data_IF_780915397284
#
_entry.id   IF_780915397284
#
_cell.length_a   1.000
_cell.length_b   1.000
_cell.length_c   1.000
_cell.angle_alpha   90.00
_cell.angle_beta   90.00
_cell.angle_gamma   90.00
#
_symmetry.space_group_name_H-M   'P 1'
#
loop_
_entity.id
_entity.type
_entity.pdbx_description
1 polymer ?
#
# COMPACT_ATOMS: atom_id res chain seq x y z
N UNK A 1 48.64 18.41 -47.89
CA UNK A 1 50.02 19.03 -47.87
C UNK A 1 49.58 20.36 -46.81
N UNK A 2 50.38 20.32 -45.79
CA UNK A 2 50.29 21.27 -44.70
C UNK A 2 49.41 20.91 -43.14
N UNK A 3 49.91 20.29 -42.17
CA UNK A 3 50.76 20.07 -41.58
C UNK A 3 50.87 21.21 -40.63
N UNK A 4 51.02 20.56 -39.32
CA UNK A 4 51.57 20.71 -37.97
C UNK A 4 51.14 20.22 -36.48
N UNK A 5 51.81 19.33 -36.64
CA UNK A 5 52.11 19.07 -35.03
C UNK A 5 52.33 19.64 -33.77
N UNK A 6 51.93 19.04 -32.50
CA UNK A 6 52.77 19.05 -31.05
C UNK A 6 52.49 18.35 -30.56
N UNK A 7 53.11 17.54 -29.74
CA UNK A 7 53.75 16.64 -29.37
C UNK A 7 53.12 16.50 -27.49
N UNK A 8 52.75 16.17 -26.77
CA UNK A 8 53.49 15.55 -25.70
C UNK A 8 53.74 16.25 -24.74
N UNK A 9 53.78 16.50 -23.00
CA UNK A 9 54.22 15.97 -22.16
C UNK A 9 53.16 15.03 -21.03
N UNK A 10 54.36 14.30 -20.39
CA UNK A 10 53.52 13.27 -19.37
C UNK A 10 54.79 13.24 -18.45
N UNK A 11 53.96 13.40 -17.09
CA UNK A 11 55.14 12.97 -15.79
C UNK A 11 53.87 12.78 -14.49
N UNK A 12 54.54 12.29 -13.54
CA UNK A 12 53.73 10.73 -12.75
C UNK A 12 53.70 10.84 -11.75
N UNK A 13 52.85 9.68 -11.48
CA UNK A 13 52.41 8.80 -10.28
C UNK A 13 53.41 8.98 -9.00
N UNK A 14 52.21 9.33 -7.41
CA UNK A 14 52.51 9.10 -6.34
C UNK A 14 52.07 7.60 -6.05
N UNK A 15 52.83 6.73 -5.45
CA UNK A 15 52.67 5.28 -4.48
C UNK A 15 52.78 6.03 -3.15
N UNK A 16 51.70 5.39 -2.30
CA UNK A 16 51.74 5.30 -1.05
C UNK A 16 51.26 3.83 -0.71
N UNK A 17 52.20 2.55 -1.02
CA UNK A 17 52.39 1.35 0.19
C UNK A 17 53.54 1.75 1.66
N UNK A 18 52.89 1.28 2.93
CA UNK A 18 52.73 0.24 2.97
C UNK A 18 52.20 0.31 4.85
N UNK A 19 51.94 -0.66 5.21
CA UNK A 19 51.99 -1.44 6.73
C UNK A 19 50.62 -2.15 6.99
N UNK A 20 50.59 -3.87 6.82
CA UNK A 20 51.46 -4.81 7.50
C UNK A 20 50.77 -4.99 8.73
N UNK A 21 49.90 -6.01 8.83
CA UNK A 21 50.28 -6.90 10.12
C UNK A 21 49.55 -6.54 11.48
N UNK A 22 48.86 -7.74 11.73
CA UNK A 22 48.59 -8.42 13.40
C UNK A 22 47.25 -9.30 13.40
N UNK A 23 46.82 -10.71 12.72
CA UNK A 23 46.78 -11.38 13.54
C UNK A 23 46.07 -11.61 15.20
N UNK A 24 45.11 -12.43 15.16
CA UNK A 24 44.10 -12.92 16.31
C UNK A 24 44.99 -13.34 17.08
N UNK A 25 44.72 -13.16 18.17
CA UNK A 25 43.08 -13.72 18.80
C UNK A 25 42.04 -13.60 19.52
N UNK A 26 40.88 -14.42 19.94
CA UNK A 26 40.35 -14.50 21.38
C UNK A 26 40.72 -15.22 22.28
N UNK A 27 39.73 -14.80 23.46
CA UNK A 27 38.96 -15.47 23.58
C UNK A 27 37.74 -14.80 24.99
N UNK A 28 36.95 -15.36 25.66
CA UNK A 28 35.70 -15.51 26.46
C UNK A 28 34.43 -15.02 25.99
N UNK A 29 33.52 -15.87 25.47
CA UNK A 29 31.98 -16.00 26.14
C UNK A 29 31.86 -15.98 27.66
N UNK A 30 31.03 -15.38 28.17
CA UNK A 30 30.34 -16.40 29.23
C UNK A 30 28.89 -16.73 28.66
N UNK A 31 28.24 -18.40 28.99
CA UNK A 31 27.08 -18.86 28.77
C UNK A 31 26.47 -18.61 29.91
N UNK A 32 25.03 -18.24 29.78
CA UNK A 32 24.13 -18.13 30.39
C UNK A 32 22.76 -18.85 30.03
N UNK A 33 22.87 -20.50 30.69
CA UNK A 33 22.16 -21.50 30.25
C UNK A 33 20.70 -21.13 31.52
N UNK A 34 20.01 -20.69 31.50
CA UNK A 34 19.03 -21.54 32.54
C UNK A 34 17.22 -21.19 32.19
N UNK A 35 16.44 -21.95 31.85
CA UNK A 35 15.06 -22.11 32.92
C UNK A 35 13.83 -21.54 32.07
N UNK A 36 13.41 -22.75 31.31
CA UNK A 36 11.57 -22.77 31.39
C UNK A 36 11.21 -22.56 32.59
N UNK A 37 10.38 -21.82 32.35
CA UNK A 37 9.17 -21.31 33.17
C UNK A 37 7.69 -21.21 32.85
N UNK A 38 6.90 -21.35 32.22
CA UNK A 38 5.39 -20.84 32.04
C UNK A 38 4.85 -20.40 33.52
N UNK A 39 4.38 -19.43 33.46
CA UNK A 39 3.14 -18.60 34.30
C UNK A 39 2.04 -17.88 33.47
N UNK A 40 0.42 -18.46 33.67
CA UNK A 40 -0.04 -17.95 33.73
C UNK A 40 -0.76 -16.21 34.50
N UNK A 41 -0.23 -15.36 33.60
CA UNK A 41 -1.32 -14.38 35.05
C UNK A 41 -2.79 -13.16 33.68
N UNK A 42 -4.19 -13.86 34.51
CA UNK A 42 -4.74 -13.25 34.10
C UNK A 42 -4.87 -11.81 34.62
N UNK A 43 -5.60 -10.74 33.93
CA UNK A 43 -5.67 -9.44 34.63
C UNK A 43 -7.00 -8.79 34.57
N UNK A 44 -7.76 -9.04 35.84
CA UNK A 44 -8.91 -8.71 35.70
C UNK A 44 -8.94 -7.36 36.41
N UNK A 45 -10.06 -6.63 35.30
CA UNK A 45 -10.31 -5.00 35.82
C UNK A 45 -12.02 -5.45 36.11
N UNK A 46 -12.52 -5.34 37.28
CA UNK A 46 -13.63 -4.98 37.95
C UNK A 46 -14.08 -3.91 37.40
N UNK A 47 -15.42 -3.54 37.08
CA UNK A 47 -16.25 -2.46 36.65
C UNK A 47 -17.40 -3.22 37.84
N UNK A 48 -17.89 -2.43 38.91
CA UNK A 48 -19.07 -2.45 39.62
C UNK A 48 -20.27 -2.07 39.11
N UNK A 49 -21.57 -3.00 39.11
CA UNK A 49 -22.92 -2.42 38.24
C UNK A 49 -23.15 -1.09 39.87
N UNK A 50 -23.59 -0.23 39.24
CA UNK A 50 -24.52 0.55 39.96
C UNK A 50 -26.07 0.42 39.73
N UNK A 51 -26.27 0.43 41.41
CA UNK A 51 -27.26 -0.35 41.76
C UNK A 51 -28.90 0.84 41.67
N UNK A 52 -29.88 0.19 40.97
CA UNK A 52 -31.30 1.15 41.08
C UNK A 52 -31.96 0.71 42.63
N UNK A 53 -32.37 1.35 42.95
CA UNK A 53 -33.27 1.81 44.73
C UNK A 53 -34.56 0.26 44.59
N UNK A 54 -34.21 -0.34 45.76
CA UNK A 54 -35.36 -1.36 45.77
C UNK A 54 -36.42 -1.11 46.40
N UNK A 55 -37.67 -2.01 47.06
CA UNK A 55 -38.32 -1.92 48.05
C UNK A 55 -37.98 -2.39 48.99
N UNK A 56 -38.43 -2.81 50.51
CA UNK A 56 -37.48 -3.40 51.62
C UNK A 56 -38.70 -4.32 51.95
N UNK A 57 -38.30 -4.48 53.27
CA UNK A 57 -38.70 -6.01 53.58
C UNK A 57 -39.94 -6.22 54.26
N UNK A 58 -40.56 -7.38 53.95
CA UNK A 58 -41.60 -8.00 55.07
C UNK A 58 -42.80 -9.42 54.12
N UNK A 59 -42.66 -10.72 54.18
CA UNK A 59 -42.77 -11.38 54.67
C UNK A 59 -43.19 -12.38 53.69
N UNK A 60 -43.24 -13.35 53.59
CA UNK A 60 -43.91 -14.45 53.34
C UNK A 60 -44.03 -15.42 51.98
N UNK A 61 -43.33 -16.48 51.87
CA UNK A 61 -42.77 -17.88 50.65
C UNK A 61 -44.18 -17.88 49.88
N UNK A 62 -44.14 -18.02 48.73
CA UNK A 62 -44.92 -18.79 47.96
C UNK A 62 -44.39 -18.38 46.50
N UNK A 63 -44.41 -19.56 45.84
CA UNK A 63 -44.12 -19.94 44.27
C UNK A 63 -43.01 -19.49 43.55
N UNK A 64 -41.57 -20.33 43.24
CA UNK A 64 -40.75 -19.77 42.08
C UNK A 64 -41.20 -20.37 41.03
N UNK A 65 -42.38 -20.91 40.51
CA UNK A 65 -43.14 -21.50 39.28
C UNK A 65 -42.99 -20.42 38.21
N UNK A 66 -43.46 -19.19 38.20
CA UNK A 66 -44.30 -18.27 37.59
C UNK A 66 -43.50 -17.75 36.86
N UNK A 67 -42.31 -17.60 36.99
CA UNK A 67 -41.59 -17.06 35.96
C UNK A 67 -40.80 -17.79 34.71
N UNK A 68 -40.69 -18.94 34.97
CA UNK A 68 -40.35 -20.11 34.17
C UNK A 68 -41.50 -20.36 32.78
N UNK A 69 -42.31 -20.47 33.18
CA UNK A 69 -43.66 -20.77 32.66
C UNK A 69 -43.90 -19.05 31.00
N UNK A 70 -43.96 -18.41 31.69
CA UNK A 70 -43.63 -17.04 31.17
C UNK A 70 -42.91 -16.79 30.43
N UNK A 71 -41.52 -17.32 30.58
CA UNK A 71 -40.17 -16.85 29.61
C UNK A 71 -40.61 -18.41 28.19
N UNK A 72 -40.96 -19.53 28.79
CA UNK A 72 -41.05 -20.59 27.77
C UNK A 72 -42.07 -19.81 26.75
N UNK A 73 -43.23 -19.31 27.39
CA UNK A 73 -44.46 -18.74 26.72
C UNK A 73 -44.12 -17.57 25.16
N UNK A 74 -43.05 -16.89 25.86
CA UNK A 74 -42.33 -15.79 25.17
C UNK A 74 -41.39 -16.34 24.05
N UNK A 75 -40.83 -17.44 24.75
CA UNK A 75 -39.33 -17.93 23.21
C UNK A 75 -40.76 -18.43 22.35
N UNK A 76 -41.69 -19.27 22.55
CA UNK A 76 -42.54 -20.02 21.66
C UNK A 76 -42.86 -19.16 20.75
N UNK A 77 -43.61 -18.40 21.39
CA UNK A 77 -44.25 -17.13 20.45
C UNK A 77 -43.17 -16.95 19.71
N UNK A 78 -42.24 -16.28 20.13
CA UNK A 78 -41.05 -15.93 18.93
C UNK A 78 -40.35 -16.62 18.30
N UNK A 79 -40.45 -17.70 18.43
CA UNK A 79 -40.07 -19.09 17.36
C UNK A 79 -41.19 -19.13 16.18
N UNK A 80 -42.65 -19.42 16.95
CA UNK A 80 -43.51 -18.84 15.97
C UNK A 80 -43.35 -17.64 15.15
N UNK A 81 -43.29 -16.75 15.03
CA UNK A 81 -43.44 -15.63 14.71
C UNK A 81 -41.76 -15.76 13.63
N UNK A 82 -40.65 -15.56 13.86
CA UNK A 82 -39.46 -16.22 13.05
C UNK A 82 -40.39 -17.09 11.65
N UNK A 83 -40.61 -18.49 12.29
CA UNK A 83 -41.16 -19.45 11.39
C UNK A 83 -42.17 -18.46 10.15
N UNK A 84 -43.01 -18.02 10.94
CA UNK A 84 -44.26 -17.20 10.05
C UNK A 84 -43.47 -15.99 8.96
N UNK A 85 -42.35 -15.72 9.26
CA UNK A 85 -41.17 -14.88 8.67
C UNK A 85 -40.49 -15.31 7.03
N UNK A 86 -40.25 -16.71 7.81
CA UNK A 86 -39.46 -17.41 7.33
C UNK A 86 -39.88 -17.77 6.08
N UNK A 87 -41.23 -18.48 6.02
CA UNK A 87 -42.29 -19.12 5.35
C UNK A 87 -42.88 -17.44 4.04
N UNK A 88 -42.87 -16.52 4.62
CA UNK A 88 -43.38 -15.17 3.87
C UNK A 88 -42.56 -15.37 3.06
N UNK A 89 -40.94 -15.24 3.03
CA UNK A 89 -39.59 -15.08 2.78
C UNK A 89 -39.52 -16.12 1.58
N UNK A 90 -39.66 -17.56 2.03
CA UNK A 90 -39.80 -18.57 0.89
C UNK A 90 -40.51 -18.12 -0.38
N UNK A 91 -41.83 -17.92 0.15
CA UNK A 91 -42.95 -17.31 -0.86
C UNK A 91 -42.50 -16.44 -1.77
N UNK A 92 -41.62 -15.63 -1.52
CA UNK A 92 -41.38 -14.25 -2.43
C UNK A 92 -40.32 -14.75 -3.30
N UNK A 93 -39.63 -16.08 -3.37
CA UNK A 93 -37.88 -16.69 -4.56
C UNK A 93 -38.67 -17.49 -5.29
N UNK A 94 -38.11 -17.08 -6.32
CA UNK A 94 -38.68 -17.90 -7.60
C UNK A 94 -37.81 -19.27 -7.59
N UNK A 95 -38.73 -20.17 -8.37
CA UNK A 95 -38.53 -21.69 -8.08
C UNK A 95 -37.38 -21.91 -8.38
N UNK A 96 -36.64 -21.35 -9.24
CA UNK A 96 -34.95 -21.79 -9.76
C UNK A 96 -33.79 -21.35 -8.39
N UNK A 97 -34.50 -20.57 -7.60
CA UNK A 97 -33.82 -20.31 -6.34
C UNK A 97 -33.75 -21.62 -5.51
N UNK A 98 -34.84 -21.80 -5.02
CA UNK A 98 -35.25 -22.90 -3.87
C UNK A 98 -34.90 -24.10 -4.19
N UNK A 99 -34.45 -24.59 -5.66
CA UNK A 99 -33.95 -25.73 -5.56
C UNK A 99 -32.40 -26.04 -5.63
N UNK A 100 -31.64 -24.98 -6.15
CA UNK A 100 -29.76 -24.45 -5.31
C UNK A 100 -30.11 -23.93 -3.83
N UNK A 101 -31.14 -23.72 -2.96
CA UNK A 101 -31.10 -23.24 -1.12
C UNK A 101 -31.36 -24.71 -0.64
N UNK A 102 -32.30 -25.95 -1.11
CA UNK A 102 -32.45 -27.01 -1.01
C UNK A 102 -31.19 -27.91 -1.13
N UNK A 103 -30.37 -27.58 -2.29
CA UNK A 103 -29.34 -28.45 -2.37
C UNK A 103 -28.17 -28.05 -1.24
N UNK A 104 -28.07 -26.88 -1.32
CA UNK A 104 -26.98 -26.15 -0.38
C UNK A 104 -27.11 -26.78 1.49
N UNK A 105 -28.75 -26.76 1.27
CA UNK A 105 -28.99 -26.66 3.22
C UNK A 105 -28.80 -28.69 3.06
N UNK A 106 -29.19 -29.09 2.27
CA UNK A 106 -28.89 -30.53 2.35
C UNK A 106 -26.95 -30.82 2.64
N UNK A 107 -26.19 -30.29 2.33
CA UNK A 107 -25.02 -30.44 2.08
C UNK A 107 -24.82 -29.63 3.81
N UNK A 108 -24.93 -28.74 3.66
CA UNK A 108 -24.86 -28.04 5.20
C UNK A 108 -25.13 -29.10 6.41
N UNK A 109 -26.44 -30.02 6.28
CA UNK A 109 -26.53 -30.65 7.18
C UNK A 109 -26.11 -32.02 7.49
N UNK A 110 -25.47 -31.91 6.51
CA UNK A 110 -24.42 -33.69 6.70
C UNK A 110 -23.05 -32.81 7.57
N UNK A 111 -22.89 -31.76 7.28
CA UNK A 111 -21.34 -31.11 8.01
C UNK A 111 -21.86 -30.96 9.45
N UNK A 112 -22.30 -30.03 9.56
CA UNK A 112 -23.11 -30.26 10.87
C UNK A 112 -23.59 -31.50 11.87
N UNK A 113 -24.03 -32.91 11.26
CA UNK A 113 -23.83 -34.15 11.80
C UNK A 113 -22.65 -34.36 12.54
N UNK A 114 -21.31 -34.51 11.56
CA UNK A 114 -20.16 -34.67 12.03
C UNK A 114 -19.56 -33.91 12.89
N UNK A 115 -20.10 -32.39 13.23
CA UNK A 115 -19.63 -31.95 14.61
C UNK A 115 -20.59 -32.80 15.89
N UNK A 116 -21.84 -32.56 15.39
CA UNK A 116 -22.52 -33.15 16.48
C UNK A 116 -21.84 -34.85 17.04
N UNK A 117 -21.52 -35.75 16.23
CA UNK A 117 -21.09 -36.92 16.42
C UNK A 117 -19.38 -36.90 17.36
N UNK A 118 -19.31 -35.49 17.02
CA UNK A 118 -17.90 -35.68 18.19
C UNK A 118 -17.81 -34.82 19.70
N UNK A 119 -19.38 -34.71 20.06
CA UNK A 119 -19.73 -34.51 21.40
C UNK A 119 -19.95 -35.64 21.94
N UNK A 120 -19.65 -36.81 21.77
CA UNK A 120 -19.96 -37.70 22.67
C UNK A 120 -19.02 -38.25 24.60
N UNK A 121 -19.67 -36.91 25.59
CA UNK A 121 -19.05 -37.14 26.65
C UNK A 121 -18.51 -35.65 27.50
N UNK A 122 -19.55 -34.33 26.88
CA UNK A 122 -18.94 -33.21 27.27
C UNK A 122 -20.63 -32.91 28.80
N UNK A 123 -20.20 -32.14 29.36
CA UNK A 123 -21.60 -31.20 30.24
C UNK A 123 -22.35 -30.70 29.70
N UNK A 124 -23.65 -30.58 30.36
CA UNK A 124 -24.34 -30.06 29.34
C UNK A 124 -24.11 -28.27 29.40
N UNK A 125 -22.91 -27.72 30.21
CA UNK A 125 -23.11 -26.82 30.40
C UNK A 125 -21.58 -26.60 29.41
N UNK A 126 -20.28 -27.16 29.28
CA UNK A 126 -19.47 -26.41 28.03
C UNK A 126 -20.27 -27.15 26.56
N UNK A 127 -21.26 -27.52 26.40
CA UNK A 127 -21.27 -27.68 25.03
C UNK A 127 -22.55 -26.22 24.99
N UNK A 128 -23.18 -25.57 25.58
CA UNK A 128 -23.55 -24.65 25.57
C UNK A 128 -22.49 -23.24 25.35
N UNK A 129 -21.74 -23.53 25.97
CA UNK A 129 -20.67 -22.54 25.94
C UNK A 129 -19.78 -22.88 24.23
N UNK A 130 -19.50 -23.86 23.97
CA UNK A 130 -19.08 -23.82 22.38
C UNK A 130 -20.03 -24.00 21.60
N UNK A 131 -21.03 -23.70 21.53
CA UNK A 131 -22.22 -23.72 20.80
C UNK A 131 -22.66 -21.73 20.71
N UNK A 132 -22.44 -21.43 21.45
CA UNK A 132 -22.78 -19.64 22.18
C UNK A 132 -21.32 -19.12 21.13
N UNK A 133 -20.01 -19.61 21.46
CA UNK A 133 -19.07 -19.31 20.80
C UNK A 133 -18.71 -19.67 19.34
N UNK A 134 -19.37 -20.65 19.01
CA UNK A 134 -19.88 -21.19 17.00
C UNK A 134 -20.62 -20.01 16.71
N UNK A 135 -21.91 -19.78 17.40
CA UNK A 135 -23.05 -18.82 16.99
C UNK A 135 -22.62 -17.44 17.05
N UNK A 136 -21.74 -16.80 18.29
CA UNK A 136 -20.85 -15.82 18.17
C UNK A 136 -19.90 -15.33 17.19
N UNK A 137 -19.51 -16.14 16.73
CA UNK A 137 -17.93 -16.58 15.60
C UNK A 137 -19.04 -16.32 14.16
N UNK A 138 -20.17 -17.15 13.64
CA UNK A 138 -21.04 -16.90 12.88
C UNK A 138 -21.58 -15.24 12.48
N UNK A 139 -22.35 -15.08 14.01
CA UNK A 139 -22.68 -13.95 14.27
C UNK A 139 -22.24 -12.77 13.96
N UNK A 140 -20.63 -12.43 14.53
CA UNK A 140 -19.41 -11.73 13.90
C UNK A 140 -19.22 -11.74 12.21
N UNK A 141 -18.88 -13.15 11.73
CA UNK A 141 -19.11 -13.03 9.98
C UNK A 141 -20.33 -12.58 9.80
N UNK A 142 -21.23 -12.33 9.94
CA UNK A 142 -22.44 -12.02 9.39
C UNK A 142 -22.79 -10.75 9.62
N UNK A 143 -21.70 -9.98 10.39
CA UNK A 143 -21.71 -8.10 10.29
C UNK A 143 -20.64 -7.50 9.17
N UNK A 144 -21.68 -8.20 8.09
CA UNK A 144 -20.78 -8.00 6.45
C UNK A 144 -20.72 -6.55 6.58
N UNK A 145 -19.95 -5.72 7.06
CA UNK A 145 -19.63 -4.50 7.14
C UNK A 145 -19.39 -3.47 5.76
N UNK A 146 -19.48 -4.71 4.60
CA UNK A 146 -18.73 -4.91 2.93
C UNK A 146 -19.74 -4.38 2.12
N UNK A 147 -20.88 -3.93 2.78
CA UNK A 147 -22.03 -4.03 1.43
C UNK A 147 -22.70 -2.41 1.36
N UNK A 148 -21.65 -1.06 2.22
CA UNK A 148 -22.46 0.19 2.29
C UNK A 148 -21.13 1.25 2.15
N UNK A 149 -19.80 1.19 0.91
CA UNK A 149 -19.00 1.83 0.83
C UNK A 149 -19.22 2.18 -0.68
N UNK A 150 -19.53 1.52 -1.35
CA UNK A 150 -20.17 1.45 -2.96
C UNK A 150 -20.90 2.23 -3.63
N UNK A 151 -21.10 3.71 -2.65
CA UNK A 151 -22.02 4.09 -3.27
C UNK A 151 -21.46 5.94 -3.77
N UNK A 152 -21.16 5.50 -4.53
CA UNK A 152 -20.74 6.97 -5.80
C UNK A 152 -21.09 6.43 -6.83
N UNK A 153 -20.47 5.54 -7.81
CA UNK A 153 -21.13 4.88 -9.03
C UNK A 153 -21.58 3.34 -9.26
N UNK A 154 -21.71 2.85 -8.01
CA UNK A 154 -22.57 1.26 -8.06
C UNK A 154 -21.57 0.44 -8.79
N UNK A 155 -19.92 0.81 -8.48
CA UNK A 155 -19.42 -0.28 -8.97
C UNK A 155 -18.29 -0.68 -7.66
N UNK A 156 -17.95 -2.03 -8.17
CA UNK A 156 -16.94 -2.40 -6.90
C UNK A 156 -15.65 -1.83 -6.61
N UNK A 157 -15.69 -1.80 -4.69
CA UNK A 157 -14.13 -1.23 -4.27
C UNK A 157 -12.95 -1.20 -4.88
N UNK A 158 -12.85 -2.61 -5.63
CA UNK A 158 -11.74 -2.71 -6.30
C UNK A 158 -11.83 -2.34 -7.22
N UNK A 159 -13.00 -1.89 -8.40
CA UNK A 159 -12.61 -1.46 -9.84
C UNK A 159 -12.70 0.25 -9.17
N UNK A 160 -13.30 0.73 -8.47
CA UNK A 160 -12.70 2.33 -8.23
C UNK A 160 -11.29 2.25 -7.72
N UNK A 161 -10.77 1.59 -7.77
CA UNK A 161 -9.34 1.61 -6.68
C UNK A 161 -8.37 1.41 -8.12
N UNK A 162 -8.79 0.13 -8.85
CA UNK A 162 -7.98 0.28 -10.20
C UNK A 162 -8.77 1.54 -11.60
N UNK A 163 -9.66 2.14 -10.99
CA UNK A 163 -9.88 3.52 -11.97
C UNK A 163 -8.76 4.56 -11.14
N UNK A 164 -8.67 4.89 -9.98
CA UNK A 164 -7.95 5.51 -9.31
C UNK A 164 -6.74 5.55 -9.47
N UNK A 165 -6.10 4.11 -9.77
CA UNK A 165 -4.52 4.31 -10.03
C UNK A 165 -4.43 4.46 -11.21
N UNK A 166 -5.43 4.12 -12.59
CA UNK A 166 -5.01 4.65 -13.69
C UNK A 166 -5.22 6.33 -13.87
N UNK A 167 -5.93 6.99 -13.13
CA UNK A 167 -5.59 8.08 -12.90
C UNK A 167 -4.29 8.70 -12.26
N UNK A 168 -4.14 8.19 -11.06
CA UNK A 168 -2.48 8.01 -10.67
C UNK A 168 -1.61 7.94 -11.55
N UNK A 169 -1.34 7.22 -12.81
CA UNK A 169 -0.59 7.00 -13.61
C UNK A 169 -0.87 8.06 -14.59
N UNK A 170 -1.61 8.98 -15.03
CA UNK A 170 -1.52 9.71 -15.73
C UNK A 170 -0.98 10.99 -14.93
N UNK A 171 -1.25 11.02 -13.62
CA UNK A 171 -0.33 12.35 -13.03
C UNK A 171 0.89 12.00 -12.70
N UNK A 172 1.51 10.94 -12.75
CA UNK A 172 3.16 10.73 -12.54
C UNK A 172 3.36 10.79 -14.09
N UNK A 173 2.50 10.37 -15.10
CA UNK A 173 3.35 10.66 -16.77
C UNK A 173 3.10 12.25 -16.74
N UNK A 174 2.26 13.14 -15.93
CA UNK A 174 2.41 14.39 -16.54
C UNK A 174 3.62 15.14 -15.64
N UNK A 175 3.56 14.65 -14.07
CA UNK A 175 5.17 15.12 -12.72
C UNK A 175 6.53 15.62 -14.03
N UNK A 176 6.64 14.20 -14.91
CA UNK A 176 7.82 14.26 -15.53
C UNK A 176 7.37 15.48 -16.55
N UNK A 177 6.79 15.90 -17.18
CA UNK A 177 6.85 17.10 -18.24
C UNK A 177 7.41 18.80 -16.97
N UNK A 178 6.27 18.37 -16.28
CA UNK A 178 6.81 19.78 -15.19
C UNK A 178 7.88 19.27 -14.21
N UNK A 179 8.39 18.20 -14.20
CA UNK A 179 10.08 18.68 -13.10
C UNK A 179 10.35 19.34 -14.50
N UNK A 180 10.74 18.35 -15.97
CA UNK A 180 11.56 18.97 -16.46
C UNK A 180 11.00 20.90 -16.68
N UNK A 181 10.18 21.26 -16.81
CA UNK A 181 9.87 22.96 -16.52
C UNK A 181 10.36 23.53 -15.46
N UNK A 182 10.61 22.65 -14.46
CA UNK A 182 10.93 23.48 -13.39
C UNK A 182 12.47 23.55 -12.44
N UNK A 183 13.42 22.62 -13.42
CA UNK A 183 14.76 22.04 -13.23
C UNK A 183 15.65 23.38 -13.83
N UNK A 184 14.91 24.06 -14.70
CA UNK A 184 15.60 25.26 -14.78
C UNK A 184 15.84 26.61 -13.91
N UNK A 185 15.01 26.17 -12.59
CA UNK A 185 14.73 27.28 -11.94
C UNK A 185 15.16 26.99 -10.67
N UNK A 186 15.33 25.48 -9.96
CA UNK A 186 15.46 25.16 -8.66
C UNK A 186 16.41 23.75 -8.65
N UNK A 187 17.17 23.52 -7.88
CA UNK A 187 17.78 22.42 -7.87
C UNK A 187 16.66 20.79 -7.20
N UNK A 188 17.43 20.16 -7.98
CA UNK A 188 16.28 18.45 -7.55
C UNK A 188 15.86 18.48 -5.84
N UNK A 189 17.17 18.83 -5.23
CA UNK A 189 17.10 18.43 -3.89
C UNK A 189 16.23 18.93 -2.94
N UNK A 190 16.43 20.50 -3.51
CA UNK A 190 15.44 21.33 -2.89
C UNK A 190 13.95 21.95 -3.65
N UNK A 191 14.17 20.92 -4.63
CA UNK A 191 12.42 20.59 -5.47
C UNK A 191 12.04 19.59 -4.73
N UNK A 192 12.88 18.47 -4.54
CA UNK A 192 11.99 17.51 -3.61
C UNK A 192 11.81 17.98 -2.21
N UNK A 193 12.75 18.71 -1.54
CA UNK A 193 12.24 18.73 -0.01
C UNK A 193 10.91 19.96 -0.06
N UNK A 194 10.80 21.05 -0.82
CA UNK A 194 9.76 21.61 -0.76
C UNK A 194 8.02 20.55 -1.47
N UNK A 195 8.44 20.27 -2.15
CA UNK A 195 7.16 19.17 -2.66
C UNK A 195 6.81 18.54 -1.74
N UNK A 196 8.08 17.12 -0.68
CA UNK A 196 7.21 17.05 0.56
C UNK A 196 7.06 17.43 1.42
N UNK A 197 7.67 18.43 1.49
CA UNK A 197 7.08 19.82 2.26
C UNK A 197 5.67 20.36 2.07
N UNK A 198 5.01 20.40 0.98
CA UNK A 198 3.65 20.59 0.61
C UNK A 198 2.90 19.44 1.03
N UNK A 199 3.38 18.45 0.08
CA UNK A 199 2.47 16.58 0.70
C UNK A 199 2.38 16.94 1.86
N UNK A 200 3.34 16.64 3.19
CA UNK A 200 3.23 16.73 4.44
C UNK A 200 2.25 17.38 5.11
N UNK A 201 2.56 18.98 4.82
CA UNK A 201 1.11 19.63 5.12
C UNK A 201 -0.24 19.54 5.24
N UNK A 202 -0.65 19.00 3.69
CA UNK A 202 -1.79 18.81 3.59
C UNK A 202 -2.31 18.06 4.11
N UNK A 203 -1.85 17.21 5.34
CA UNK A 203 -2.29 15.84 6.43
C UNK A 203 -1.48 16.45 7.49
N UNK A 204 -1.27 17.36 7.71
CA UNK A 204 -0.68 17.89 9.16
C UNK A 204 -2.00 17.46 10.36
N UNK A 205 -3.15 17.70 10.62
CA UNK A 205 -3.88 17.02 11.89
C UNK A 205 -3.87 15.87 11.47
N UNK A 206 -3.53 14.88 10.79
CA UNK A 206 -3.77 13.44 10.92
C UNK A 206 -2.63 13.07 11.30
N UNK A 207 -1.41 13.76 10.74
CA UNK A 207 0.35 13.59 11.27
C UNK A 207 0.13 13.07 12.92
N UNK A 208 -0.48 14.09 13.80
CA UNK A 208 -0.28 14.99 14.86
C UNK A 208 -0.78 13.67 15.40
N UNK A 209 -2.22 12.89 15.18
CA UNK A 209 -3.37 11.83 15.26
C UNK A 209 -1.84 10.32 15.70
N UNK A 210 -1.77 10.41 14.16
CA UNK A 210 -0.62 8.67 14.44
C UNK A 210 0.60 9.31 14.70
N UNK A 211 1.45 9.99 14.72
CA UNK A 211 2.55 10.06 16.18
C UNK A 211 2.46 9.90 17.07
N UNK A 212 1.13 9.64 17.73
CA UNK A 212 0.53 9.00 19.84
C UNK A 212 1.26 7.57 19.74
N UNK A 213 1.16 6.73 18.47
CA UNK A 213 1.06 5.21 18.25
C UNK A 213 2.56 5.14 17.81
N UNK A 214 2.99 4.06 18.71
CA UNK A 214 4.50 4.24 18.62
C UNK A 214 4.84 2.63 17.53
N UNK A 215 3.78 2.25 17.27
CA UNK A 215 4.14 1.36 15.87
C UNK A 215 3.66 1.76 14.59
N UNK A 216 2.74 2.88 14.40
CA UNK A 216 2.68 3.42 13.66
C UNK A 216 3.41 4.18 13.05
N UNK A 217 4.29 4.86 13.87
CA UNK A 217 5.22 5.50 13.51
C UNK A 217 6.65 4.99 12.83
N UNK A 218 7.03 3.66 14.13
CA UNK A 218 7.96 2.66 13.26
C UNK A 218 7.65 2.20 11.80
N UNK A 219 6.73 2.02 11.63
CA UNK A 219 6.50 1.59 10.41
C UNK A 219 5.89 2.88 9.11
N UNK A 220 5.43 4.09 9.27
CA UNK A 220 5.87 4.54 8.69
C UNK A 220 6.80 5.48 8.27
N UNK A 221 7.38 5.39 9.33
CA UNK A 221 9.29 5.64 9.06
C UNK A 221 10.15 4.45 7.98
N UNK A 222 9.69 3.56 8.05
CA UNK A 222 9.91 2.23 7.38
C UNK A 222 9.32 2.72 5.65
N UNK A 223 8.26 2.90 5.54
CA UNK A 223 7.94 3.09 4.15
C UNK A 223 8.77 4.46 3.77
N UNK A 224 8.38 5.97 4.32
CA UNK A 224 8.89 7.09 4.03
C UNK A 224 10.42 6.86 3.92
N UNK A 225 11.49 5.67 4.75
CA UNK A 225 12.51 5.59 4.12
C UNK A 225 12.60 4.94 3.00
N UNK A 226 11.69 4.13 2.54
CA UNK A 226 12.18 3.38 0.88
C UNK A 226 11.57 4.40 -0.05
N UNK A 227 10.46 5.09 0.38
CA UNK A 227 10.24 6.07 -0.74
C UNK A 227 11.37 7.43 -0.63
N UNK A 228 11.92 7.95 0.26
CA UNK A 228 12.90 8.78 0.40
C UNK A 228 14.30 8.08 -0.73
N UNK A 229 14.42 7.16 -0.21
CA UNK A 229 15.79 6.25 -1.27
C UNK A 229 15.21 6.16 -2.89
N UNK A 230 14.29 5.76 -3.00
CA UNK A 230 13.63 5.35 -4.05
C UNK A 230 13.98 6.90 -4.83
N UNK A 231 13.14 7.95 -4.50
CA UNK A 231 13.05 9.34 -4.96
C UNK A 231 14.92 10.16 -5.24
N UNK A 232 15.65 9.84 -4.20
CA UNK A 232 16.96 10.22 -4.47
C UNK A 232 17.93 9.24 -5.13
N UNK A 233 17.84 8.12 -5.32
CA UNK A 233 18.26 7.31 -6.35
C UNK A 233 17.90 7.48 -7.68
N UNK A 234 16.63 7.92 -7.56
CA UNK A 234 15.86 8.22 -9.36
C UNK A 234 16.34 9.88 -9.45
N UNK A 235 16.57 10.77 -8.56
CA UNK A 235 17.32 11.99 -8.52
C UNK A 235 18.72 11.66 -9.07
N UNK A 236 19.40 10.90 -8.68
CA UNK A 236 20.90 11.16 -9.18
C UNK A 236 21.11 10.38 -10.51
N UNK A 237 20.48 8.83 -10.74
CA UNK A 237 20.18 8.12 -11.64
C UNK A 237 19.81 9.06 -12.77
N UNK A 238 19.23 10.16 -13.03
CA UNK A 238 18.67 10.77 -14.15
C UNK A 238 19.60 12.20 -14.48
N UNK A 239 20.37 11.97 -13.31
CA UNK A 239 21.69 13.18 -14.12
C UNK A 239 22.45 12.50 -15.12
N UNK A 240 22.35 10.73 -14.61
CA UNK A 240 24.17 10.19 -15.85
C UNK A 240 23.11 9.68 -16.55
N UNK A 241 21.59 9.30 -16.79
CA UNK A 241 20.98 8.69 -17.84
C UNK A 241 19.52 10.06 -18.37
N UNK A 242 19.12 9.35 -19.32
CA UNK A 242 18.65 9.99 -20.34
C UNK A 242 16.99 9.72 -19.88
N UNK A 243 16.02 11.11 -19.94
CA UNK A 243 14.32 10.94 -18.99
C UNK A 243 13.89 9.79 -20.00
N UNK A 244 14.31 9.55 -21.05
CA UNK A 244 13.63 8.14 -21.81
C UNK A 244 14.00 6.60 -21.29
N UNK A 245 15.36 6.65 -21.03
CA UNK A 245 16.46 5.50 -20.31
C UNK A 245 15.36 5.45 -18.93
N UNK A 246 15.60 6.61 -17.97
CA UNK A 246 14.83 6.91 -17.19
C UNK A 246 13.61 6.22 -16.95
N UNK A 247 12.37 6.54 -17.50
CA UNK A 247 11.14 6.35 -17.65
C UNK A 247 10.99 4.27 -18.19
N UNK A 248 12.04 4.10 -18.59
CA UNK A 248 11.89 2.53 -19.34
C UNK A 248 12.55 1.90 -17.95
N UNK A 249 13.89 2.38 -17.23
CA UNK A 249 14.36 1.72 -15.60
C UNK A 249 12.87 1.90 -14.91
N UNK A 250 12.18 2.78 -14.92
CA UNK A 250 11.66 3.00 -13.74
C UNK A 250 10.31 2.05 -13.96
N UNK A 251 10.43 1.93 -14.87
CA UNK A 251 9.10 0.72 -15.30
C UNK A 251 9.63 -0.46 -14.41
N UNK A 252 10.51 -1.37 -14.19
CA UNK A 252 11.43 -2.27 -14.03
C UNK A 252 10.94 -2.26 -12.54
N UNK A 253 9.72 -1.65 -12.05
CA UNK A 253 8.99 -1.82 -10.81
C UNK A 253 7.95 -2.72 -10.58
N UNK A 254 7.33 -2.79 -12.32
CA UNK A 254 6.39 -4.33 -12.33
C UNK A 254 7.10 -5.42 -12.30
N UNK A 255 7.95 -5.55 -12.31
CA UNK A 255 9.30 -7.00 -11.98
C UNK A 255 9.12 -6.94 -10.36
N UNK A 256 10.10 -6.13 -9.67
CA UNK A 256 10.54 -5.77 -8.41
C UNK A 256 9.09 -6.27 -7.53
N UNK A 257 7.29 -5.43 -7.59
CA UNK A 257 7.17 -6.05 -7.04
C UNK A 257 6.28 -7.26 -7.13
N UNK A 258 6.19 -8.19 -8.05
CA UNK A 258 5.93 -9.99 -7.66
C UNK A 258 6.80 -10.55 -7.41
N UNK A 259 8.41 -9.90 -7.42
CA UNK A 259 9.08 -10.61 -6.76
C UNK A 259 9.01 -10.82 -5.44
N UNK A 260 9.26 -9.56 -5.08
CA UNK A 260 8.84 -9.25 -3.39
C UNK A 260 7.89 -9.99 -3.01
N UNK A 261 6.87 -10.42 -3.63
CA UNK A 261 5.51 -10.54 -3.29
C UNK A 261 5.84 -12.40 -3.44
N UNK A 262 6.42 -12.89 -4.13
CA UNK A 262 6.86 -14.14 -4.22
C UNK A 262 8.16 -14.70 -3.49
N UNK A 263 9.00 -13.74 -2.92
CA UNK A 263 10.03 -14.14 -1.65
C UNK A 263 9.00 -14.04 -0.75
N UNK A 264 8.13 -13.56 -0.34
CA UNK A 264 7.54 -13.41 0.74
C UNK A 264 6.47 -14.66 0.93
N UNK A 265 5.91 -15.99 0.05
CA UNK A 265 5.96 -17.39 -0.22
C UNK A 265 4.35 -17.34 -0.61
N UNK A 266 3.99 -15.66 -1.23
CA UNK A 266 2.61 -15.70 -1.71
C UNK A 266 2.55 -16.10 -3.26
N UNK A 267 1.39 -17.02 -3.73
CA UNK A 267 1.60 -17.35 -4.75
C UNK A 267 1.65 -16.48 -6.28
N UNK A 268 2.11 -15.97 -7.03
CA UNK A 268 2.15 -14.97 -8.37
C UNK A 268 1.17 -15.08 -8.97
N UNK A 269 0.02 -14.88 -9.70
CA UNK A 269 -0.27 -16.17 -10.92
C UNK A 269 0.97 -15.53 -12.55
N UNK A 270 1.21 -16.75 -13.05
CA UNK A 270 2.03 -16.85 -14.22
C UNK A 270 1.15 -15.42 -14.95
N UNK A 271 -0.27 -15.19 -14.99
CA UNK A 271 -0.16 -14.10 -16.01
C UNK A 271 0.04 -13.05 -15.95
N UNK A 272 0.57 -12.18 -14.30
CA UNK A 272 1.74 -11.16 -13.85
C UNK A 272 2.92 -11.29 -14.84
N UNK A 273 3.03 -12.37 -14.45
CA UNK A 273 4.76 -12.44 -15.51
C UNK A 273 4.57 -12.12 -17.04
N UNK A 274 3.58 -12.98 -17.62
CA UNK A 274 3.45 -12.38 -18.51
C UNK A 274 2.92 -11.29 -19.24
N UNK A 275 1.85 -10.44 -18.46
CA UNK A 275 1.48 -8.95 -18.71
C UNK A 275 2.86 -8.23 -18.56
N UNK A 276 4.10 -8.38 -17.39
CA UNK A 276 4.88 -7.33 -17.08
C UNK A 276 5.66 -7.55 -18.32
N UNK A 277 6.11 -8.78 -18.97
CA UNK A 277 6.75 -8.99 -19.95
C UNK A 277 6.60 -8.82 -20.99
N UNK A 278 5.02 -8.36 -21.37
CA UNK A 278 4.65 -7.70 -22.60
C UNK A 278 4.85 -5.90 -22.02
N UNK A 279 4.27 -5.87 -21.11
CA UNK A 279 4.42 -4.29 -20.55
C UNK A 279 5.85 -3.62 -20.66
N UNK A 280 6.67 -4.95 -20.40
CA UNK A 280 7.88 -3.91 -20.36
C UNK A 280 8.67 -4.19 -21.61
N UNK A 281 7.89 -4.64 -22.73
CA UNK A 281 8.17 -4.85 -23.94
C UNK A 281 7.55 -3.31 -25.06
N UNK A 282 6.71 -3.34 -24.13
CA UNK A 282 5.88 -2.02 -24.45
C UNK A 282 6.66 -0.92 -24.75
N UNK A 283 6.79 -0.60 -23.30
CA UNK A 283 7.69 0.62 -22.66
C UNK A 283 8.97 0.63 -23.89
N UNK A 284 9.93 -0.35 -23.75
CA UNK A 284 11.31 -0.57 -24.60
C UNK A 284 10.65 -0.36 -25.57
N UNK A 285 9.88 -0.24 -26.52
CA UNK A 285 9.34 0.35 -27.88
C UNK A 285 9.23 1.63 -27.71
N UNK A 286 8.88 2.16 -26.72
CA UNK A 286 8.13 3.80 -26.69
C UNK A 286 9.19 4.76 -26.12
N UNK A 287 10.27 4.33 -25.12
CA UNK A 287 11.29 4.57 -24.69
C UNK A 287 12.74 4.22 -25.01
N UNK A 288 13.01 3.59 -25.89
CA UNK A 288 14.50 2.67 -26.33
C UNK A 288 14.99 4.27 -27.71
N UNK A 289 15.99 4.95 -27.11
CA UNK A 289 16.62 5.95 -27.79
C UNK A 289 18.02 5.42 -28.27
N UNK A 290 18.05 4.29 -28.72
CA UNK A 290 19.70 3.36 -29.10
C UNK A 290 20.79 4.00 -28.50
N UNK A 291 20.77 4.60 -27.67
CA UNK A 291 21.96 4.92 -26.33
C UNK A 291 22.53 3.43 -25.41
N UNK A 292 23.88 3.58 -25.62
CA UNK A 292 24.58 2.54 -24.81
C UNK A 292 23.79 2.68 -23.42
N UNK A 293 23.98 1.47 -22.73
CA UNK A 293 24.07 1.67 -20.96
C UNK A 293 24.95 2.01 -20.18
N UNK A 294 24.08 2.84 -18.73
CA UNK A 294 25.49 3.24 -18.01
C UNK A 294 25.00 3.78 -16.59
N UNK A 295 25.74 3.79 -15.89
CA UNK A 295 25.56 3.85 -14.51
C UNK A 295 24.30 4.60 -13.70
N UNK A 296 23.64 5.44 -14.53
CA UNK A 296 22.50 6.02 -14.47
C UNK A 296 21.50 5.52 -14.32
N UNK A 297 21.57 4.36 -15.32
CA UNK A 297 20.25 3.68 -15.41
C UNK A 297 20.45 2.11 -14.40
N UNK A 298 21.60 1.93 -13.54
CA UNK A 298 21.63 0.81 -12.89
C UNK A 298 20.98 1.46 -11.19
N UNK A 299 21.09 2.63 -11.13
CA UNK A 299 20.45 3.38 -10.25
C UNK A 299 18.96 3.75 -9.79
N UNK A 300 18.92 4.23 -11.83
CA UNK A 300 16.95 4.12 -11.46
C UNK A 300 15.85 2.71 -11.87
N UNK A 301 17.27 1.48 -11.80
CA UNK A 301 16.54 0.15 -11.54
C UNK A 301 16.67 -0.11 -10.17
N UNK A 302 17.16 0.49 -9.07
CA UNK A 302 17.40 0.50 -7.89
C UNK A 302 16.59 0.87 -7.31
N UNK A 303 16.27 2.56 -7.69
CA UNK A 303 15.15 2.81 -7.82
C UNK A 303 13.76 2.26 -7.70
N UNK A 304 13.59 1.82 -8.86
CA UNK A 304 12.32 0.85 -8.88
C UNK A 304 12.43 0.02 -8.28
N UNK A 305 13.26 -0.56 -7.99
CA UNK A 305 13.25 -1.79 -6.78
C UNK A 305 12.36 -1.16 -5.20
N UNK A 306 13.58 0.05 -4.52
CA UNK A 306 13.07 0.43 -3.47
C UNK A 306 11.43 0.82 -3.69
N UNK A 307 11.20 1.40 -4.81
CA UNK A 307 9.36 1.84 -4.82
C UNK A 307 8.79 0.52 -5.10
N UNK A 308 9.13 -0.71 -5.34
CA UNK A 308 8.65 -2.00 -5.18
C UNK A 308 8.52 -2.45 -3.76
N UNK A 309 9.41 -2.47 -3.29
CA UNK A 309 9.44 -2.66 -1.59
C UNK A 309 8.72 -1.63 -0.84
N UNK A 310 8.11 -0.09 -1.22
CA UNK A 310 7.34 0.22 -0.69
C UNK A 310 6.40 -0.21 -0.41
N UNK A 311 5.69 -0.12 -2.26
CA UNK A 311 4.42 -0.86 -2.76
C UNK A 311 4.14 -2.13 -1.93
N UNK A 312 4.64 -3.21 -2.43
CA UNK A 312 4.69 -4.41 -1.86
C UNK A 312 4.32 -4.41 0.40
N UNK A 313 5.19 -3.64 0.58
CA UNK A 313 5.02 -3.13 1.76
C UNK A 313 4.01 -2.54 2.61
N UNK A 314 3.40 -1.39 1.60
CA UNK A 314 2.31 -0.88 1.79
C UNK A 314 0.80 -1.62 2.13
N UNK A 315 0.52 -2.16 0.89
CA UNK A 315 -0.29 -3.21 0.51
C UNK A 315 -0.12 -4.37 1.98
N UNK A 316 0.50 -4.77 2.33
CA UNK A 316 0.35 -5.18 4.24
C UNK A 316 0.03 -4.37 4.67
N UNK A 317 0.68 -3.19 5.07
CA UNK A 317 0.55 -2.06 6.52
C UNK A 317 -0.51 -1.29 6.14
N UNK A 318 -1.24 -1.32 5.04
CA UNK A 318 -2.63 -0.59 5.31
C UNK A 318 -3.55 -1.83 5.52
N UNK A 319 -3.86 -3.01 5.36
CA UNK A 319 -4.17 -4.05 6.10
C UNK A 319 -4.54 -4.02 7.19
N UNK A 320 -3.31 -3.66 7.76
CA UNK A 320 -3.41 -3.59 9.60
C UNK A 320 -3.45 -2.19 9.66
N UNK A 321 -3.52 -1.14 9.16
CA UNK A 321 -3.55 -0.15 9.59
C UNK A 321 -4.99 0.64 8.46
N UNK A 322 -6.32 -0.43 8.24
CA UNK A 322 -7.42 0.02 7.82
C UNK A 322 -7.89 1.41 8.13
N UNK A 323 -8.07 1.33 9.45
CA UNK A 323 -8.87 2.71 10.16
C UNK A 323 -8.19 3.85 10.22
N UNK A 324 -7.07 3.57 10.18
CA UNK A 324 -6.35 5.11 10.44
C UNK A 324 -4.98 5.06 9.46
N UNK A 325 -5.24 4.96 7.88
CA UNK A 325 -5.01 5.18 6.68
C UNK A 325 -4.30 6.37 6.48
N UNK A 326 -4.77 7.71 6.62
CA UNK A 326 -4.44 8.68 6.87
C UNK A 326 -3.34 9.12 7.74
N UNK A 327 -3.55 8.94 9.14
CA UNK A 327 -2.47 8.94 9.86
C UNK A 327 -1.05 8.44 9.30
N UNK A 328 -1.42 7.45 8.77
CA UNK A 328 0.03 6.23 8.20
C UNK A 328 0.41 6.82 7.23
N UNK A 329 -0.43 7.49 6.29
CA UNK A 329 -0.11 8.61 5.26
C UNK A 329 0.70 9.72 5.51
N UNK A 330 0.10 10.59 6.68
CA UNK A 330 0.33 11.82 7.02
C UNK A 330 1.77 11.52 7.97
N UNK A 331 2.02 10.38 8.90
CA UNK A 331 3.43 10.26 9.37
C UNK A 331 4.43 10.09 8.28
N UNK A 332 4.45 9.21 7.65
CA UNK A 332 5.27 8.61 6.26
C UNK A 332 5.53 9.77 5.32
N UNK A 333 4.68 10.78 4.85
CA UNK A 333 5.05 12.02 4.35
C UNK A 333 5.82 12.99 5.26
N UNK A 334 5.85 12.96 6.41
CA UNK A 334 6.39 13.41 7.57
C UNK A 334 8.10 13.05 7.95
N UNK A 335 7.63 11.95 7.52
CA UNK A 335 9.41 10.90 7.66
C UNK A 335 9.84 10.96 6.10
N UNK A 336 9.42 11.51 5.17
CA UNK A 336 9.91 11.81 3.37
C UNK A 336 10.24 13.15 3.33
N UNK A 337 9.67 13.96 4.09
CA UNK A 337 9.52 15.29 3.83
C UNK A 337 11.32 15.94 4.80
N UNK A 338 10.89 15.31 6.00
CA UNK A 338 12.35 15.51 7.10
C UNK A 338 13.60 15.19 6.27
N UNK A 339 13.33 13.94 5.81
CA UNK A 339 14.65 12.79 5.42
C UNK A 339 14.79 14.04 4.05
N UNK A 340 13.87 14.16 2.99
CA UNK A 340 14.79 15.58 2.37
C UNK A 340 14.87 16.82 2.98
N UNK A 341 14.38 17.59 3.57
CA UNK A 341 15.12 18.66 4.28
C UNK A 341 16.59 18.69 4.37
N UNK A 342 16.87 17.56 5.28
CA UNK A 342 18.07 17.19 5.82
C UNK A 342 18.85 16.85 4.59
N UNK A 343 18.09 15.96 3.97
CA UNK A 343 19.21 16.19 2.23
C UNK A 343 19.66 17.63 1.97
N UNK A 344 18.85 18.32 1.56
CA UNK A 344 18.75 19.48 0.86
C UNK A 344 19.37 20.77 2.15
N UNK A 345 19.66 20.41 2.96
CA UNK A 345 20.17 21.39 4.34
C UNK A 345 21.80 22.17 3.95
N UNK A 346 22.43 21.60 3.43
CA UNK A 346 23.44 22.23 2.76
C UNK A 346 23.62 23.17 1.77
N UNK A 347 22.84 23.07 1.34
CA UNK A 347 22.27 24.34 -0.21
C UNK A 347 21.32 25.72 0.94
N UNK A 348 20.34 25.15 1.61
CA UNK A 348 19.80 26.05 2.44
C UNK A 348 20.64 27.08 3.52
N UNK A 349 21.52 26.38 4.10
CA UNK A 349 22.70 26.73 4.88
C UNK A 349 23.29 27.80 3.94
N UNK A 350 24.15 27.14 2.86
CA UNK A 350 24.89 28.17 2.28
C UNK A 350 24.12 29.21 1.76
N UNK A 351 22.45 29.28 1.47
CA UNK A 351 21.93 30.24 0.94
C UNK A 351 21.41 31.61 2.13
N UNK A 352 21.34 30.71 3.23
CA UNK A 352 21.06 31.71 4.58
C UNK A 352 22.68 32.61 5.05
N UNK A 353 23.69 32.16 4.46
CA UNK A 353 25.32 32.19 4.62
C UNK A 353 25.43 33.93 3.45
N UNK A 354 24.46 33.96 2.73
CA UNK A 354 24.85 34.79 2.08
C UNK A 354 23.60 36.29 2.14
N UNK A 355 22.64 35.93 3.33
CA UNK A 355 21.99 37.01 3.71
C UNK A 355 20.78 36.82 3.54
N UNK A 356 19.60 37.27 4.23
CA UNK A 356 18.39 37.65 4.06
C UNK A 356 17.93 37.39 2.69
N UNK A 357 18.15 38.43 1.70
CA UNK A 357 17.52 39.14 0.69
C UNK A 357 18.28 37.85 -0.21
N UNK A 358 19.59 37.57 -0.22
CA UNK A 358 19.73 36.00 -0.89
C UNK A 358 18.35 35.15 -0.95
N UNK A 359 18.09 34.84 0.29
CA UNK A 359 17.10 34.07 0.82
C UNK A 359 15.40 33.93 0.44
N UNK A 360 15.24 35.53 0.59
CA UNK A 360 14.22 36.08 -0.08
C UNK A 360 14.04 36.22 -1.84
N UNK A 361 15.14 36.27 -2.62
CA UNK A 361 15.41 36.50 -4.05
C UNK A 361 14.84 34.81 -4.56
N UNK A 362 15.64 33.77 -3.41
CA UNK A 362 15.48 31.98 -4.30
C UNK A 362 13.73 31.59 -4.00
N UNK A 363 13.09 32.35 -2.73
CA UNK A 363 11.94 31.77 -2.21
C UNK A 363 10.99 32.66 -3.52
N UNK A 364 11.14 34.14 -3.88
CA UNK A 364 10.52 34.41 -4.67
C UNK A 364 10.76 34.50 -6.60
N UNK A 365 11.42 33.88 -7.00
CA UNK A 365 12.35 32.59 -7.75
C UNK A 365 11.32 31.22 -7.64
N UNK A 366 10.96 30.86 -7.21
CA UNK A 366 10.37 29.65 -7.31
C UNK A 366 8.97 29.45 -7.59
N UNK A 367 9.29 28.41 -8.90
CA UNK A 367 7.97 28.20 -9.79
C UNK A 367 6.62 27.29 -8.88
N UNK A 368 5.98 28.03 -7.95
CA UNK A 368 5.34 28.11 -7.19
C UNK A 368 4.28 27.07 -7.96
N UNK A 369 3.87 27.40 -8.73
CA UNK A 369 2.65 26.06 -9.82
C UNK A 369 2.98 24.85 -9.90
N UNK A 370 4.45 24.70 -10.14
CA UNK A 370 4.95 23.26 -10.27
C UNK A 370 4.76 22.84 -8.92
N UNK A 371 5.49 23.41 -7.88
CA UNK A 371 5.50 23.02 -6.48
C UNK A 371 4.56 22.63 -6.27
N UNK A 372 3.35 23.36 -6.19
CA UNK A 372 1.63 23.17 -5.90
C UNK A 372 1.20 21.85 -6.52
N UNK A 373 1.21 21.51 -7.69
CA UNK A 373 1.03 20.30 -8.45
C UNK A 373 1.70 19.35 -8.47
N UNK A 374 2.95 19.49 -8.35
CA UNK A 374 4.03 18.14 -7.78
C UNK A 374 3.52 17.83 -6.14
N UNK A 375 3.17 18.34 -4.92
CA UNK A 375 2.82 18.09 -3.83
C UNK A 375 1.58 18.11 -3.66
N UNK A 376 0.68 18.65 -4.31
CA UNK A 376 -0.86 18.27 -3.78
C UNK A 376 -0.68 17.11 -5.04
N UNK A 377 -1.22 17.74 -5.92
CA UNK A 377 -1.25 16.11 -7.00
C UNK A 377 -0.55 14.86 -7.35
N UNK A 378 0.71 15.26 -7.13
CA UNK A 378 1.26 14.04 -7.68
C UNK A 378 2.08 13.45 -6.43
N UNK A 379 1.81 14.19 -5.64
CA UNK A 379 2.33 13.53 -4.34
C UNK A 379 1.47 12.99 -3.12
N UNK A 380 0.91 14.09 -3.27
CA UNK A 380 -0.22 13.44 -1.36
C UNK A 380 -1.44 13.33 -2.18
N UNK A 381 -2.19 13.71 -3.29
CA UNK A 381 -3.31 12.98 -3.81
C UNK A 381 -2.97 11.26 -4.24
N UNK A 382 -1.61 11.21 -4.98
CA UNK A 382 -1.24 9.89 -5.92
C UNK A 382 -0.96 8.70 -4.75
N UNK A 383 -0.47 9.43 -3.65
CA UNK A 383 0.09 8.46 -2.28
C UNK A 383 -1.33 7.80 -1.59
N UNK A 384 -1.86 9.14 -1.27
CA UNK A 384 -3.44 8.88 -0.87
C UNK A 384 -4.22 7.68 -1.67
N UNK A 385 -4.41 7.86 -2.91
CA UNK A 385 -5.13 7.04 -3.89
C UNK A 385 -4.00 5.60 -3.63
N UNK A 386 -3.03 5.49 -4.05
CA UNK A 386 -2.18 4.32 -3.94
C UNK A 386 -2.50 3.46 -2.46
N UNK A 387 -2.75 4.10 -2.01
CA UNK A 387 -2.46 3.52 0.21
C UNK A 387 -3.71 3.09 0.03
N UNK A 388 -5.10 3.85 -0.50
CA UNK A 388 -6.37 3.22 -0.31
C UNK A 388 -6.95 2.23 -1.14
N UNK A 389 -5.99 2.52 -2.64
CA UNK A 389 -6.01 1.07 -3.76
C UNK A 389 -6.00 -0.23 -3.45
N UNK A 390 -4.50 0.25 -2.65
CA UNK A 390 -4.14 -0.78 -2.16
C UNK A 390 -4.42 -2.17 -0.96
N UNK A 391 -5.56 -1.46 -0.59
CA UNK A 391 -6.70 -2.40 0.33
C UNK A 391 -7.62 -2.99 -0.63
N UNK A 392 -7.83 -3.00 -1.81
CA UNK A 392 -8.64 -3.75 -2.94
C UNK A 392 -7.84 -4.14 -3.58
N UNK A 393 -6.93 -3.61 -4.19
CA UNK A 393 -6.09 -4.15 -5.29
C UNK A 393 -4.79 -4.79 -5.18
N UNK A 394 -4.53 -5.35 -5.26
CA UNK A 394 -3.05 -6.46 -4.93
C UNK A 394 -1.63 -5.13 -5.53
N UNK A 395 -0.57 -5.74 -4.78
CA UNK A 395 0.51 -4.48 -5.24
C UNK A 395 1.01 -5.56 -6.58
N UNK A 396 1.60 -6.17 -7.02
CA UNK A 396 1.54 -6.52 -8.45
C UNK A 396 0.62 -6.28 -9.67
N UNK A 397 -0.62 -6.57 -9.26
CA UNK A 397 -1.94 -5.37 -10.09
C UNK A 397 -1.43 -3.96 -9.99
N UNK A 398 -1.27 -3.17 -8.45
CA UNK A 398 -1.07 -1.71 -9.19
C UNK A 398 0.29 -1.38 -9.96
N UNK A 399 1.23 -2.22 -9.41
CA UNK A 399 2.71 -2.18 -10.27
C UNK A 399 2.43 -2.50 -11.75
N UNK A 400 1.36 -3.15 -11.87
CA UNK A 400 0.51 -3.40 -13.62
C UNK A 400 0.19 -2.15 -14.12
N UNK A 401 -0.89 -1.83 -13.60
CA UNK A 401 -1.32 -0.52 -13.74
C UNK A 401 -0.77 0.99 -14.33
N UNK A 402 0.78 1.42 -13.21
CA UNK A 402 1.41 2.28 -13.20
C UNK A 402 2.14 1.63 -14.59
N UNK A 403 2.45 0.75 -15.27
CA UNK A 403 3.02 0.71 -16.69
C UNK A 403 2.84 1.58 -17.82
N UNK A 404 1.56 1.99 -17.27
CA UNK A 404 0.99 2.91 -18.48
C UNK A 404 1.63 4.27 -18.37
N UNK A 405 2.16 4.99 -16.67
CA UNK A 405 3.18 6.21 -16.64
C UNK A 405 4.22 6.49 -17.86
N UNK A 406 4.78 5.82 -18.18
CA UNK A 406 5.27 6.23 -19.57
C UNK A 406 4.77 6.51 -21.12
N UNK A 407 3.49 5.78 -21.17
CA UNK A 407 2.99 6.65 -21.76
C UNK A 407 2.04 7.17 -21.67
N UNK A 408 1.96 8.19 -20.47
CA UNK A 408 1.14 9.27 -20.01
C UNK A 408 2.02 9.97 -20.51
N UNK A 409 3.34 10.07 -19.71
CA UNK A 409 4.84 10.82 -20.12
C UNK A 409 4.36 11.38 -21.56
N UNK A 410 5.04 10.09 -22.11
CA UNK A 410 5.29 10.48 -23.83
C UNK A 410 3.89 11.36 -24.39
N UNK A 411 2.98 10.71 -23.70
CA UNK A 411 1.75 11.64 -24.21
C UNK A 411 1.43 12.98 -24.27
N UNK A 412 1.83 13.19 -22.69
CA UNK A 412 2.05 14.82 -22.46
C UNK A 412 2.87 15.28 -23.41
N UNK A 413 4.22 14.98 -23.33
CA UNK A 413 5.07 15.52 -24.82
C UNK A 413 4.44 15.59 -25.65
N UNK A 414 4.18 14.92 -26.44
CA UNK A 414 3.13 14.79 -27.32
C UNK A 414 2.47 15.97 -27.42
N UNK A 415 1.74 15.94 -26.77
CA UNK A 415 1.22 17.58 -26.94
C UNK A 415 1.02 18.86 -26.38
N UNK A 416 2.10 18.77 -25.50
CA UNK A 416 2.59 19.91 -24.79
C UNK A 416 3.68 20.24 -25.21
N UNK A 417 5.03 19.25 -25.55
CA UNK A 417 6.34 19.95 -26.15
C UNK A 417 6.80 19.59 -27.40
N UNK A 418 5.47 19.03 -28.04
CA UNK A 418 5.24 18.99 -29.72
C UNK A 418 6.47 17.78 -30.12
N UNK A 419 6.75 16.51 -29.33
CA UNK A 419 7.82 15.92 -29.45
C UNK A 419 6.60 15.14 -30.80
N UNK A 420 7.42 14.09 -31.65
CA UNK A 420 6.55 13.32 -32.46
C UNK A 420 6.85 11.62 -32.32
N UNK A 421 5.84 10.90 -31.77
CA UNK A 421 5.87 9.39 -32.22
C UNK A 421 6.58 8.63 -33.89
N UNK A 422 7.20 7.94 -33.21
CA UNK A 422 7.35 7.38 -34.90
C UNK A 422 6.87 5.94 -34.52
N UNK A 423 6.65 4.72 -35.88
CA UNK A 423 5.75 4.12 -35.77
C UNK A 423 5.88 2.78 -35.12
N UNK A 424 7.40 2.74 -33.83
CA UNK A 424 7.75 2.07 -33.24
C UNK A 424 7.06 2.17 -31.39
N UNK A 425 7.04 3.96 -31.43
CA UNK A 425 6.23 4.28 -30.34
C UNK A 425 4.65 4.03 -30.50
N UNK A 426 4.14 3.78 -31.70
CA UNK A 426 2.60 3.36 -32.16
C UNK A 426 2.57 2.24 -31.10
N UNK A 427 3.23 0.81 -31.54
CA UNK A 427 3.87 0.03 -31.20
C UNK A 427 3.80 -0.61 -29.77
N UNK A 428 4.18 0.62 -29.02
CA UNK A 428 4.47 0.17 -27.86
C UNK A 428 3.80 1.33 -26.68
N UNK A 429 3.27 2.00 -27.29
CA UNK A 429 1.67 2.09 -26.59
C UNK A 429 0.70 1.44 -26.84
N UNK A 430 0.56 0.71 -28.16
CA UNK A 430 -0.78 -0.11 -27.85
C UNK A 430 -0.38 -1.66 -26.92
N UNK A 431 0.87 -2.01 -26.80
CA UNK A 431 1.51 -2.91 -26.16
C UNK A 431 1.30 -2.43 -24.45
N UNK A 432 1.47 -1.65 -24.07
CA UNK A 432 0.85 -0.85 -23.12
C UNK A 432 -0.26 -1.13 -22.67
N UNK A 433 -1.61 -0.74 -23.11
CA UNK A 433 -2.33 -0.93 -23.22
C UNK A 433 -3.15 -1.84 -22.43
N UNK A 434 -2.92 -3.09 -24.17
CA UNK A 434 -3.53 -4.05 -23.93
C UNK A 434 -3.00 -5.09 -22.77
N UNK A 435 -1.30 -4.75 -22.26
CA UNK A 435 -0.68 -5.64 -21.04
C UNK A 435 -2.20 -5.28 -19.90
N UNK A 436 -2.38 -3.85 -19.90
CA UNK A 436 -2.94 -3.22 -18.56
C UNK A 436 -4.08 -3.65 -18.63
N UNK A 437 -4.91 -3.57 -19.93
CA UNK A 437 -6.63 -3.89 -19.92
C UNK A 437 -6.56 -5.53 -19.61
N UNK A 438 -5.63 -6.08 -20.68
CA UNK A 438 -6.09 -7.59 -19.82
C UNK A 438 -5.43 -7.83 -18.79
N UNK A 439 -4.80 -7.73 -17.90
CA UNK A 439 -4.37 -7.89 -16.50
C UNK A 439 -5.12 -7.57 -15.71
N UNK A 440 -6.06 -6.20 -15.80
CA UNK A 440 -7.16 -5.62 -14.85
C UNK A 440 -8.60 -6.71 -15.46
N UNK A 441 -8.90 -7.14 -16.53
CA UNK A 441 -9.88 -7.84 -17.16
C UNK A 441 -9.73 -9.47 -16.32
N UNK A 442 -8.75 -9.76 -16.59
CA UNK A 442 -8.22 -11.44 -15.48
C UNK A 442 -8.35 -11.15 -14.27
N UNK A 443 -7.98 -10.01 -13.17
CA UNK A 443 -7.84 -10.35 -12.36
C UNK A 443 -9.27 -9.27 -11.53
N UNK A 444 -10.41 -8.77 -12.27
CA UNK A 444 -11.60 -8.22 -11.97
C UNK A 444 -12.42 -9.71 -11.82
N UNK A 445 -12.11 -10.88 -12.07
CA UNK A 445 -12.52 -12.02 -12.22
C UNK A 445 -12.43 -12.72 -10.98
N UNK A 446 -11.12 -12.77 -10.99
CA UNK A 446 -10.74 -13.68 -9.39
C UNK A 446 -11.18 -12.88 -8.18
N UNK A 447 -12.62 -13.70 -7.85
CA UNK A 447 -12.62 -13.50 -5.99
C UNK A 447 -11.39 -13.84 -5.47
N UNK A 448 -11.35 -12.96 -4.35
CA UNK A 448 -9.98 -13.24 -3.67
C UNK A 448 -10.35 -14.25 -2.67
N UNK A 449 -10.30 -15.39 -2.82
CA UNK A 449 -10.47 -16.69 -1.68
C UNK A 449 -9.84 -16.54 -0.59
N UNK A 450 -10.73 -16.15 0.66
CA UNK A 450 -10.56 -15.87 1.89
C UNK A 450 -9.46 -17.18 2.17
N UNK A 451 -8.38 -17.28 2.43
CA UNK A 451 -7.58 -18.22 3.00
C UNK A 451 -7.18 -18.14 4.14
#
# INVERSE_FOLDING_TARGET
MKGSSLTAQSKPLLRHSSSSAASTPGPHRPRLNLGIRKSHRSVNYALQPKALPGPGPGRGGQSKAGNREDFLLKLQAASSSLETQERQQQQRQPEAERQSSDDALAVDSRASLDVLGSMDGLSSTDAVEVLNASLAAESAADSDGDEKEGLLLGMSTAVQGMILLNISAALFGSNQVVIKMAEHDISVNALSALRFGIAALCFAPAAVRGLRNKEMRLTALELGTWLFGGYTAQAIGLEYTTASRGAFTGTFTVLAVPMLVGLSGRKVPWTTWAAAAVALTGVGLLTTSGVEPNIGDALCIGSATLFGVHKWRSETVTARFSDSTNELIAVQLLALASAAAVFSAPQVFHLAEQGPDAMMAAVTGLPWLSLIFMGLGTTAFTLWVEMHALKTVSAPLAALIYTAEPLWGALFAWVLLKERWGPTGWAGAALIIASTAASQLVNSHSKPKKE
#
